data_IF_583604349418
#
_entry.id   IF_583604349418
#
_cell.length_a   1.000
_cell.length_b   1.000
_cell.length_c   1.000
_cell.angle_alpha   90.00
_cell.angle_beta   90.00
_cell.angle_gamma   90.00
#
_symmetry.space_group_name_H-M   'P 1'
#
loop_
_entity.id
_entity.type
_entity.pdbx_description
1 polymer ?
#
# COMPACT_ATOMS: atom_id res chain seq x y z
N UNK A 1 -14.66 61.82 21.15
CA UNK A 1 -15.49 60.78 21.75
C UNK A 1 -15.64 59.54 20.61
N UNK A 2 -16.10 60.57 18.97
CA UNK A 2 -16.08 59.74 18.19
C UNK A 2 -14.77 58.91 18.03
N UNK A 3 -12.93 59.16 17.58
CA UNK A 3 -11.93 58.87 17.24
C UNK A 3 -11.50 57.47 18.65
N UNK A 4 -12.01 57.60 19.57
CA UNK A 4 -11.98 56.65 20.81
C UNK A 4 -12.88 55.23 20.49
N UNK A 5 -14.27 55.53 19.78
CA UNK A 5 -15.29 54.86 19.64
C UNK A 5 -14.49 54.28 18.16
N UNK A 6 -14.23 54.77 17.49
CA UNK A 6 -13.26 54.08 16.28
C UNK A 6 -12.56 53.02 16.32
N UNK A 7 -11.52 53.59 17.28
CA UNK A 7 -10.08 52.43 17.03
C UNK A 7 -10.61 51.86 18.39
N UNK A 8 -11.87 51.60 18.44
CA UNK A 8 -12.27 50.03 19.92
C UNK A 8 -12.67 49.25 18.93
N UNK A 9 -13.43 49.64 18.09
CA UNK A 9 -13.94 49.02 16.89
C UNK A 9 -12.74 48.54 16.18
N UNK A 10 -11.85 48.93 15.91
CA UNK A 10 -10.84 48.62 14.80
C UNK A 10 -10.42 47.61 15.64
N UNK A 11 -9.60 47.34 17.29
CA UNK A 11 -9.02 46.98 17.61
C UNK A 11 -10.00 45.36 18.14
N UNK A 12 -10.98 45.51 18.04
CA UNK A 12 -12.33 44.18 18.20
C UNK A 12 -12.31 43.36 17.08
N UNK A 13 -11.75 44.69 15.83
CA UNK A 13 -12.06 43.61 14.43
C UNK A 13 -10.53 42.86 14.19
N UNK A 14 -9.62 43.53 14.89
CA UNK A 14 -8.45 43.14 14.33
C UNK A 14 -8.42 41.90 15.12
N UNK A 15 -8.98 41.77 16.32
CA UNK A 15 -9.21 40.61 17.33
C UNK A 15 -10.10 39.73 16.71
N UNK A 16 -10.76 40.27 16.29
CA UNK A 16 -11.84 38.67 16.00
C UNK A 16 -11.02 38.39 14.63
N UNK A 17 -10.75 39.35 13.48
CA UNK A 17 -10.29 38.04 12.58
C UNK A 17 -9.02 37.50 12.58
N UNK A 18 -8.11 38.10 13.67
CA UNK A 18 -7.00 36.97 14.38
C UNK A 18 -7.63 35.70 14.60
N UNK A 19 -8.73 35.79 15.18
CA UNK A 19 -9.18 34.47 15.60
C UNK A 19 -9.78 33.37 14.97
N UNK A 20 -10.16 33.67 14.07
CA UNK A 20 -10.49 33.39 13.14
C UNK A 20 -9.82 32.75 11.91
N UNK A 21 -8.70 33.64 12.09
CA UNK A 21 -7.26 32.80 11.25
C UNK A 21 -6.34 31.96 11.92
N UNK A 22 -6.38 32.26 13.24
CA UNK A 22 -5.87 31.08 13.90
C UNK A 22 -6.68 29.58 13.87
N UNK A 23 -8.00 29.56 14.18
CA UNK A 23 -9.03 28.60 13.71
C UNK A 23 -8.98 27.89 12.62
N UNK A 24 -8.55 28.77 11.07
CA UNK A 24 -8.57 27.85 9.78
C UNK A 24 -6.86 27.57 10.09
N UNK A 25 -6.24 28.07 10.12
CA UNK A 25 -4.81 27.44 10.40
C UNK A 25 -4.86 26.16 11.44
N UNK A 26 -5.38 25.82 12.96
CA UNK A 26 -5.63 25.20 13.73
C UNK A 26 -6.54 23.73 12.52
N UNK A 27 -7.40 24.16 12.33
CA UNK A 27 -8.40 22.91 11.26
C UNK A 27 -7.48 22.28 10.43
N UNK A 28 -6.77 23.33 9.62
CA UNK A 28 -6.17 22.67 8.52
C UNK A 28 -4.70 21.64 9.49
N UNK A 29 -4.29 21.91 10.41
CA UNK A 29 -3.08 21.64 11.10
C UNK A 29 -3.98 20.15 11.27
N UNK A 30 -5.17 20.00 11.94
CA UNK A 30 -5.72 18.81 12.49
C UNK A 30 -6.25 18.21 11.71
N UNK A 31 -6.52 18.18 10.21
CA UNK A 31 -6.54 17.42 9.31
C UNK A 31 -5.50 16.89 8.31
N UNK A 32 -4.28 17.47 8.03
CA UNK A 32 -3.44 16.94 7.99
C UNK A 32 -2.97 16.38 8.88
N UNK A 33 -2.76 16.12 9.93
CA UNK A 33 -2.51 15.06 10.90
C UNK A 33 -3.38 13.87 10.91
N UNK A 34 -4.46 14.06 10.81
CA UNK A 34 -5.41 12.89 10.84
C UNK A 34 -5.00 12.01 9.25
N UNK A 35 -5.00 12.79 8.19
CA UNK A 35 -4.04 11.79 6.68
C UNK A 35 -3.17 11.03 7.00
N UNK A 36 -2.37 12.09 7.69
CA UNK A 36 -0.59 11.40 7.68
C UNK A 36 -1.37 10.53 8.73
N UNK A 37 -2.23 9.84 9.94
CA UNK A 37 -2.41 9.05 10.78
C UNK A 37 -2.67 8.13 10.04
N UNK A 38 -3.88 8.09 8.96
CA UNK A 38 -4.55 7.46 8.42
C UNK A 38 -3.86 6.35 7.04
N UNK A 39 -3.12 7.38 6.39
CA UNK A 39 -1.78 6.61 6.05
C UNK A 39 -1.07 5.75 7.02
N UNK A 40 -0.68 5.87 8.09
CA UNK A 40 -0.01 4.73 8.85
C UNK A 40 -1.01 3.35 9.38
N UNK A 41 -2.30 3.92 9.54
CA UNK A 41 -3.15 2.86 9.42
C UNK A 41 -3.27 2.33 8.01
N UNK A 42 -3.56 2.29 7.35
CA UNK A 42 -3.30 1.74 6.04
C UNK A 42 -2.03 1.12 5.59
N UNK A 43 -0.83 1.27 5.95
CA UNK A 43 0.65 0.48 5.97
C UNK A 43 0.03 -0.25 6.67
N UNK A 44 0.01 -0.26 8.13
CA UNK A 44 -0.35 -1.23 8.82
C UNK A 44 -1.29 -2.45 8.25
N UNK A 45 -2.71 -2.08 7.56
CA UNK A 45 -3.14 -3.19 6.82
C UNK A 45 -2.76 -3.73 5.88
N UNK A 46 -1.91 -2.86 5.42
CA UNK A 46 -0.73 -3.73 4.05
C UNK A 46 -0.05 -4.67 4.94
N UNK A 47 0.62 -4.18 5.75
CA UNK A 47 1.47 -5.34 5.98
C UNK A 47 1.00 -6.49 6.78
N UNK A 48 -0.10 -6.47 7.35
CA UNK A 48 -0.93 -7.76 7.74
C UNK A 48 -1.19 -8.84 6.94
N UNK A 49 -1.68 -7.98 5.92
CA UNK A 49 -2.06 -8.76 4.42
C UNK A 49 -0.26 -9.51 4.15
N UNK A 50 0.46 -8.70 3.84
CA UNK A 50 1.42 -9.10 3.26
C UNK A 50 1.94 -10.19 4.57
N UNK A 51 2.30 -10.17 5.67
CA UNK A 51 2.50 -11.21 6.80
C UNK A 51 1.87 -12.49 6.27
N UNK A 52 0.45 -12.56 5.91
CA UNK A 52 -0.02 -13.87 6.02
C UNK A 52 0.27 -14.08 4.83
N UNK A 53 0.52 -13.51 3.57
CA UNK A 53 1.41 -14.27 2.10
C UNK A 53 2.44 -14.70 2.77
N UNK A 54 3.63 -14.31 3.18
CA UNK A 54 4.38 -14.61 3.58
C UNK A 54 4.69 -15.79 4.24
N UNK A 55 3.70 -16.24 5.42
CA UNK A 55 3.38 -17.26 6.14
C UNK A 55 2.91 -18.66 5.19
N UNK A 56 2.56 -17.88 4.16
CA UNK A 56 1.83 -19.56 3.70
C UNK A 56 2.95 -19.90 2.66
N UNK A 57 3.25 -19.08 1.95
CA UNK A 57 4.66 -19.33 0.88
C UNK A 57 5.54 -20.31 0.88
N UNK A 58 5.80 -20.66 2.42
CA UNK A 58 6.64 -22.02 2.48
C UNK A 58 5.95 -23.48 2.55
N UNK A 59 4.45 -23.67 3.10
CA UNK A 59 3.87 -24.95 2.78
C UNK A 59 3.76 -25.03 1.95
N UNK A 60 3.22 -23.67 0.06
CA UNK A 60 2.76 -23.90 -1.28
C UNK A 60 4.46 -24.79 -1.34
N UNK A 61 5.30 -24.20 -0.94
CA UNK A 61 6.92 -24.33 -1.55
C UNK A 61 7.38 -26.05 -1.27
N UNK A 62 6.68 -26.02 0.34
CA UNK A 62 6.80 -27.75 0.56
C UNK A 62 6.04 -28.52 0.01
N UNK A 63 5.17 -28.66 -0.74
CA UNK A 63 4.08 -29.42 -1.72
C UNK A 63 5.11 -29.01 -2.49
N UNK A 64 5.11 -28.54 -3.52
CA UNK A 64 5.78 -27.95 -4.76
C UNK A 64 7.29 -29.06 -4.93
N UNK A 65 7.67 -28.81 -4.05
CA UNK A 65 9.59 -29.37 -3.65
C UNK A 65 9.14 -31.19 -3.71
N UNK A 66 7.91 -31.92 -3.48
CA UNK A 66 8.19 -33.21 -3.77
C UNK A 66 7.30 -33.60 -5.17
N UNK A 67 7.03 -32.58 -5.91
CA UNK A 67 6.45 -33.01 -7.24
C UNK A 67 7.70 -32.13 -8.36
N UNK A 68 8.18 -31.25 -7.91
CA UNK A 68 8.39 -30.51 -8.85
C UNK A 68 10.06 -30.27 -8.95
N UNK A 69 11.24 -30.98 -9.25
CA UNK A 69 12.76 -31.63 -8.83
C UNK A 69 12.93 -30.27 -9.81
N UNK A 70 12.71 -30.26 -10.76
CA UNK A 70 12.98 -29.33 -11.91
C UNK A 70 13.20 -28.14 -11.87
N UNK A 71 12.18 -26.98 -11.15
CA UNK A 71 12.11 -25.96 -10.72
C UNK A 71 12.59 -25.40 -9.79
N UNK A 72 13.85 -26.36 -9.08
CA UNK A 72 14.81 -26.10 -7.41
C UNK A 72 14.89 -24.57 -7.55
N UNK A 73 15.32 -23.68 -9.09
CA UNK A 73 15.99 -22.29 -8.87
C UNK A 73 14.85 -21.57 -8.61
N UNK A 74 13.75 -22.00 -8.88
CA UNK A 74 12.20 -20.78 -8.65
C UNK A 74 12.18 -21.14 -7.55
N UNK A 75 12.12 -21.95 -6.69
CA UNK A 75 11.65 -22.33 -5.33
C UNK A 75 12.37 -21.66 -4.48
N UNK A 76 14.00 -21.56 -4.73
CA UNK A 76 14.83 -20.95 -3.93
C UNK A 76 14.74 -19.65 -4.24
N UNK A 77 14.83 -18.90 -5.32
CA UNK A 77 14.52 -17.61 -5.36
C UNK A 77 13.00 -16.96 -4.72
N UNK A 78 11.83 -17.49 -4.41
CA UNK A 78 10.74 -17.12 -4.02
C UNK A 78 11.20 -17.31 -2.34
N UNK A 79 11.61 -18.37 -2.35
CA UNK A 79 12.75 -18.55 -0.54
C UNK A 79 13.44 -17.18 -0.41
N UNK A 80 14.15 -16.82 -1.22
CA UNK A 80 15.22 -15.86 -1.03
C UNK A 80 14.21 -14.46 -0.87
N UNK A 81 13.38 -14.05 -1.68
CA UNK A 81 12.57 -13.57 -1.78
C UNK A 81 11.48 -13.19 -0.57
N UNK A 82 11.11 -14.10 0.05
CA UNK A 82 10.44 -13.57 1.45
C UNK A 82 10.83 -13.82 2.73
N UNK A 83 12.19 -13.87 2.35
CA UNK A 83 13.00 -13.41 3.48
C UNK A 83 13.64 -12.71 3.24
N UNK A 84 13.98 -11.83 1.75
CA UNK A 84 14.25 -10.18 2.45
C UNK A 84 12.73 -9.45 2.54
N UNK A 85 11.90 -9.81 1.85
CA UNK A 85 10.64 -8.91 2.05
C UNK A 85 9.80 -8.84 3.84
N UNK A 86 10.10 -10.05 4.69
CA UNK A 86 9.99 -10.37 5.63
C UNK A 86 11.16 -9.30 6.46
N UNK A 87 12.55 -8.76 6.51
CA UNK A 87 13.08 -8.14 6.99
C UNK A 87 13.07 -6.55 6.63
N UNK A 88 11.94 -6.59 5.72
CA UNK A 88 12.00 -5.24 4.76
C UNK A 88 11.89 -4.35 5.79
N UNK A 89 12.32 -2.65 6.32
CA UNK A 89 11.60 -1.80 6.86
C UNK A 89 10.88 -0.63 6.39
N UNK A 90 11.08 -0.55 5.10
CA UNK A 90 10.55 0.85 4.80
C UNK A 90 9.55 0.20 3.45
N UNK A 91 8.20 0.79 3.47
CA UNK A 91 6.93 0.81 2.29
C UNK A 91 7.48 0.37 0.75
N UNK A 92 8.68 1.49 0.45
CA UNK A 92 8.80 0.89 -1.04
C UNK A 92 9.60 -0.46 -1.61
N UNK A 93 10.68 -0.86 -0.78
CA UNK A 93 10.84 -2.03 -0.72
C UNK A 93 10.10 -2.65 -0.24
N UNK A 94 9.43 -3.00 0.51
CA UNK A 94 8.08 -3.80 0.79
C UNK A 94 7.09 -4.06 -0.66
N UNK A 95 7.08 -2.87 -1.02
CA UNK A 95 6.53 -2.90 -2.46
C UNK A 95 6.88 -3.72 -3.84
N UNK A 96 8.30 -3.17 -3.42
CA UNK A 96 9.10 -4.01 -4.76
C UNK A 96 9.61 -5.14 -4.68
N UNK A 97 9.65 -6.04 -3.49
CA UNK A 97 10.26 -7.09 -3.50
C UNK A 97 9.09 -8.06 -3.20
N UNK A 98 6.92 -7.73 -3.02
CA UNK A 98 6.02 -8.35 -2.91
C UNK A 98 5.96 -8.36 -4.23
N UNK A 99 6.11 -6.98 -5.18
CA UNK A 99 5.79 -7.72 -6.68
C UNK A 99 6.63 -8.65 -7.48
N UNK A 100 7.87 -8.91 -7.22
CA UNK A 100 8.85 -9.37 -7.55
C UNK A 100 8.64 -11.19 -6.64
N UNK A 101 7.83 -11.48 -5.47
CA UNK A 101 7.39 -12.76 -5.29
C UNK A 101 6.12 -12.62 -6.01
N UNK A 102 5.07 -12.05 -6.13
CA UNK A 102 3.78 -12.15 -7.21
C UNK A 102 4.23 -12.72 -8.19
N UNK A 103 5.17 -12.47 -9.32
CA UNK A 103 5.90 -12.36 -10.13
C UNK A 103 6.01 -13.88 -10.45
N UNK A 104 7.33 -14.10 -9.39
CA UNK A 104 7.48 -15.57 -9.36
C UNK A 104 6.42 -16.53 -8.71
N UNK A 105 5.63 -15.98 -8.09
CA UNK A 105 4.48 -17.17 -7.27
C UNK A 105 3.26 -17.55 -9.24
N UNK A 106 3.62 -16.55 -9.37
CA UNK A 106 2.88 -16.65 -11.21
C UNK A 106 3.85 -17.54 -11.95
N UNK A 107 4.60 -17.57 -12.04
CA UNK A 107 5.39 -18.46 -12.72
C UNK A 107 5.34 -19.92 -11.79
N UNK A 108 5.26 -20.23 -10.60
CA UNK A 108 5.56 -21.15 -10.22
C UNK A 108 3.88 -21.58 -10.26
N UNK A 109 2.81 -21.27 -10.39
CA UNK A 109 1.72 -21.23 -10.89
C UNK A 109 1.17 -22.48 -12.53
N UNK A 110 2.24 -21.12 -12.91
CA UNK A 110 2.16 -21.53 -14.93
C UNK A 110 2.73 -23.44 -14.45
N UNK A 111 3.82 -23.17 -13.70
CA UNK A 111 4.75 -24.39 -14.09
C UNK A 111 3.74 -25.66 -13.10
N UNK A 112 2.87 -25.55 -12.19
CA UNK A 112 2.37 -26.37 -11.42
C UNK A 112 1.05 -26.94 -12.19
N UNK A 113 0.71 -26.61 -13.96
CA UNK A 113 0.15 -27.11 -14.82
C UNK A 113 0.64 -28.45 -15.20
N UNK A 114 1.95 -28.25 -15.23
CA UNK A 114 2.64 -29.55 -16.19
C UNK A 114 2.92 -30.40 -15.51
N UNK A 115 2.37 -30.22 -13.66
CA UNK A 115 2.22 -31.81 -13.11
C UNK A 115 1.01 -32.06 -12.21
N UNK A 116 0.64 -32.83 -13.43
CA UNK A 116 -1.11 -33.12 -13.32
C UNK A 116 -1.27 -34.06 -11.67
N UNK A 117 -0.11 -34.49 -11.10
CA UNK A 117 0.01 -34.95 -9.44
C UNK A 117 -0.30 -33.98 -8.31
N UNK A 118 0.69 -33.02 -8.62
CA UNK A 118 0.63 -31.92 -7.90
C UNK A 118 -0.65 -30.87 -8.08
N UNK A 119 -1.21 -31.03 -9.24
CA UNK A 119 -2.44 -29.86 -9.83
C UNK A 119 -3.58 -30.83 -9.10
N UNK A 120 -3.43 -31.78 -9.00
CA UNK A 120 -4.96 -32.98 -8.09
C UNK A 120 -4.69 -33.17 -6.62
N UNK A 121 -3.37 -32.74 -6.42
CA UNK A 121 -3.15 -32.76 -4.52
C UNK A 121 -3.99 -31.43 -3.60
N UNK A 122 -5.09 -32.35 -2.84
CA UNK A 122 -5.81 -31.79 -2.42
C UNK A 122 -5.35 -30.61 -0.98
N UNK A 123 -4.17 -30.86 -0.52
CA UNK A 123 -3.32 -29.78 0.10
C UNK A 123 -2.55 -28.59 -0.68
N UNK A 124 -2.66 -29.40 -1.93
CA UNK A 124 -1.87 -27.79 -3.20
C UNK A 124 -3.44 -27.10 -3.43
N UNK A 125 -4.46 -27.98 -3.87
CA UNK A 125 -5.18 -26.70 -4.05
C UNK A 125 -6.30 -26.38 -2.91
N UNK A 126 -6.17 -26.83 -1.77
CA UNK A 126 -6.61 -25.68 -0.56
C UNK A 126 -5.53 -24.38 -0.60
N UNK A 127 -4.38 -24.72 -0.51
CA UNK A 127 -3.20 -23.56 -0.11
C UNK A 127 -3.44 -22.68 -1.57
N UNK A 128 -3.70 -23.41 -2.37
CA UNK A 128 -3.94 -22.34 -3.33
C UNK A 128 -4.71 -21.35 -3.94
N UNK A 129 -6.16 -22.07 -2.90
CA UNK A 129 -7.44 -21.24 -2.53
C UNK A 129 -6.91 -19.95 -1.98
N UNK A 130 -6.25 -20.63 -0.41
CA UNK A 130 -6.07 -19.65 0.55
C UNK A 130 -5.21 -18.96 0.04
N UNK A 131 -4.50 -18.94 -0.90
CA UNK A 131 -3.40 -17.66 -1.36
C UNK A 131 -3.55 -16.83 -2.30
N UNK A 132 -5.00 -17.40 -2.97
CA UNK A 132 -5.80 -16.03 -3.79
C UNK A 132 -6.74 -15.30 -2.73
N UNK A 133 -7.38 -15.84 -1.96
CA UNK A 133 -8.32 -14.99 -0.54
C UNK A 133 -7.09 -14.08 -0.61
N UNK A 134 -6.01 -14.53 0.26
CA UNK A 134 -5.09 -13.44 0.48
C UNK A 134 -4.98 -12.22 -0.48
N UNK A 135 -4.18 -12.71 -1.76
CA UNK A 135 -3.93 -11.34 -2.76
C UNK A 135 -5.25 -10.85 -3.08
N UNK A 136 -6.66 -11.29 -2.97
CA UNK A 136 -8.02 -10.48 -3.29
C UNK A 136 -7.25 -9.17 -1.30
N UNK A 137 -7.41 -9.89 -0.59
CA UNK A 137 -7.30 -9.17 0.73
C UNK A 137 -6.32 -7.81 0.66
N UNK A 138 -4.81 -8.41 -0.25
CA UNK A 138 -3.94 -7.10 -0.70
C UNK A 138 -4.00 -6.23 -1.29
N UNK A 139 -5.10 -6.97 -2.49
CA UNK A 139 -5.42 -6.50 -3.44
C UNK A 139 -6.47 -4.83 -2.50
N UNK A 140 -7.20 -5.19 -1.85
CA UNK A 140 -8.20 -4.16 -1.13
C UNK A 140 -7.30 -3.44 -0.44
N UNK A 141 -6.52 -4.14 0.26
CA UNK A 141 -5.51 -2.97 1.15
C UNK A 141 -4.32 -2.39 0.48
N UNK A 142 -4.17 -2.91 -0.65
CA UNK A 142 -3.41 -1.74 -1.83
C UNK A 142 -4.09 -0.32 -2.19
N UNK A 143 -5.45 -0.75 -2.37
CA UNK A 143 -6.46 0.80 -2.97
C UNK A 143 -6.94 1.08 -1.93
N UNK A 144 -7.23 0.65 -0.76
CA UNK A 144 -7.50 1.86 0.58
C UNK A 144 -5.89 2.56 0.93
N UNK A 145 -4.67 2.03 0.86
CA UNK A 145 -3.91 2.08 0.90
C UNK A 145 -3.12 3.62 0.14
N UNK A 146 -3.03 3.49 -1.35
CA UNK A 146 -3.25 4.49 -2.49
C UNK A 146 -4.18 5.56 -2.49
N UNK A 147 -5.77 5.12 -1.98
CA UNK A 147 -6.64 6.24 -1.48
C UNK A 147 -6.51 6.92 -0.54
N UNK A 148 -5.88 6.95 0.79
CA UNK A 148 -4.99 7.27 1.93
C UNK A 148 -3.97 8.24 1.85
N UNK A 149 -2.92 8.08 0.51
CA UNK A 149 -1.72 8.51 0.31
C UNK A 149 -1.75 9.23 -0.92
N UNK A 150 -2.84 8.91 -1.74
CA UNK A 150 -3.90 10.34 -2.60
C UNK A 150 -4.17 11.93 -1.81
N UNK A 151 -4.52 11.50 -1.08
CA UNK A 151 -5.21 12.62 0.17
C UNK A 151 -4.23 12.96 1.13
N UNK A 152 -3.34 12.45 1.15
CA UNK A 152 -1.94 13.05 2.63
C UNK A 152 -1.45 13.35 1.11
N UNK A 153 -0.96 13.32 -0.03
CA UNK A 153 -0.27 13.83 -1.21
C UNK A 153 -0.67 15.19 -1.46
N UNK A 154 -2.13 15.07 -1.76
CA UNK A 154 -2.79 16.06 -2.18
C UNK A 154 -2.53 17.40 -0.95
N UNK A 155 -2.95 16.80 0.10
CA UNK A 155 -2.95 18.03 1.17
C UNK A 155 -1.11 18.46 1.62
N UNK A 156 -0.48 17.81 1.46
CA UNK A 156 1.50 18.34 1.24
C UNK A 156 2.21 19.33 -0.21
N UNK A 157 0.77 18.91 -0.86
CA UNK A 157 0.96 19.67 -2.56
C UNK A 157 0.02 20.83 -2.64
N UNK A 158 -1.16 21.12 -2.00
CA UNK A 158 -2.27 22.07 -2.07
C UNK A 158 -2.36 23.21 -1.31
N UNK A 159 -2.02 24.08 -1.41
CA UNK A 159 -1.71 25.75 -0.63
C UNK A 159 -3.33 26.22 -0.61
N UNK A 160 -4.00 25.90 1.02
CA UNK A 160 -2.66 26.74 2.24
C UNK A 160 -1.83 25.44 2.93
N UNK A 161 -2.11 23.87 2.48
CA UNK A 161 -2.44 23.28 3.66
C UNK A 161 -0.43 22.41 3.44
N UNK A 162 -0.20 22.73 2.37
CA UNK A 162 1.27 22.73 1.83
C UNK A 162 2.46 23.50 2.73
N UNK A 163 1.69 24.77 3.10
CA UNK A 163 2.71 25.65 3.76
C UNK A 163 2.64 24.90 5.38
N UNK A 164 1.74 24.62 5.97
CA UNK A 164 2.01 23.53 7.14
C UNK A 164 2.68 22.41 7.05
N UNK A 165 2.44 21.65 5.93
CA UNK A 165 2.76 20.46 6.10
C UNK A 165 4.47 20.55 5.54
N UNK A 166 4.98 21.43 5.15
CA UNK A 166 6.53 21.78 5.04
C UNK A 166 6.87 22.30 6.69
N UNK A 167 6.15 23.37 7.37
CA UNK A 167 6.69 23.38 8.61
C UNK A 167 6.68 21.95 9.36
N UNK A 168 5.96 21.13 9.43
CA UNK A 168 5.76 20.16 10.12
C UNK A 168 6.44 18.55 9.56
N UNK A 169 7.64 19.31 8.21
CA UNK A 169 8.24 18.09 7.55
C UNK A 169 7.12 16.62 6.85
N UNK A 170 6.13 16.99 6.78
CA UNK A 170 5.37 16.01 5.93
C UNK A 170 5.81 16.07 4.98
N UNK A 171 6.23 14.69 3.83
CA UNK A 171 6.21 14.80 2.83
C UNK A 171 5.24 14.03 2.34
N UNK A 172 5.20 13.56 0.27
CA UNK A 172 4.46 13.04 -0.11
C UNK A 172 4.83 11.11 0.06
N UNK A 173 4.57 10.66 -0.10
CA UNK A 173 4.20 8.85 0.08
C UNK A 173 3.70 8.29 -1.12
N UNK A 174 4.99 7.38 -1.37
CA UNK A 174 5.25 6.87 -2.71
C UNK A 174 3.97 5.64 -3.12
N UNK A 175 3.24 5.55 -3.86
CA UNK A 175 1.83 5.04 -4.45
C UNK A 175 2.03 3.41 -4.36
N UNK A 176 1.49 2.73 -4.14
CA UNK A 176 1.45 1.27 -4.34
C UNK A 176 1.23 1.34 -6.13
N UNK A 177 2.20 0.72 -6.63
CA UNK A 177 1.98 0.96 -7.92
C UNK A 177 2.01 -0.68 -8.67
N UNK A 178 0.78 -0.64 -9.48
CA UNK A 178 0.58 -1.95 -10.51
C UNK A 178 1.47 -2.11 -11.41
N UNK A 179 1.81 -3.44 -11.37
CA UNK A 179 2.68 -3.83 -12.45
C UNK A 179 2.27 -3.41 -13.88
N UNK A 180 3.55 -3.01 -14.95
CA UNK A 180 3.21 -2.72 -16.25
C UNK A 180 2.34 -3.79 -16.85
N UNK A 181 2.66 -5.32 -16.39
CA UNK A 181 2.13 -6.57 -17.15
C UNK A 181 0.38 -6.32 -16.99
N UNK A 182 0.03 -6.09 -15.58
CA UNK A 182 -1.45 -5.65 -15.30
C UNK A 182 -1.91 -4.60 -15.42
N UNK A 183 -1.38 -3.71 -16.49
CA UNK A 183 -1.70 -2.38 -17.09
C UNK A 183 -2.01 -2.76 -18.38
N UNK A 184 -1.78 -3.44 -19.11
CA UNK A 184 -1.84 -4.35 -20.58
C UNK A 184 -3.57 -4.93 -20.28
N UNK A 185 -4.32 -3.98 -20.71
CA UNK A 185 -5.46 -4.64 -21.15
C UNK A 185 -5.68 -6.28 -21.66
N UNK A 186 -6.66 -7.10 -21.09
CA UNK A 186 -6.09 -8.60 -22.22
C UNK A 186 -7.18 -7.87 -23.61
N UNK A 187 -6.39 -8.09 -24.64
CA UNK A 187 -6.70 -8.16 -26.18
C UNK A 187 -7.27 -9.38 -26.22
N UNK A 188 -8.98 -9.27 -26.48
CA UNK A 188 -9.75 -10.07 -26.41
C UNK A 188 -9.39 -11.18 -27.84
N UNK A 189 -8.51 -10.92 -29.09
CA UNK A 189 -7.69 -11.30 -29.96
C UNK A 189 -6.71 -12.42 -29.70
N UNK A 190 -6.19 -12.15 -28.40
CA UNK A 190 -5.27 -13.25 -27.76
C UNK A 190 -5.63 -14.15 -27.42
N UNK A 191 -7.18 -14.50 -27.17
CA UNK A 191 -7.98 -16.07 -26.53
C UNK A 191 -8.41 -16.65 -27.66
N UNK A 192 -8.64 -15.78 -28.79
CA UNK A 192 -8.66 -16.44 -30.36
C UNK A 192 -8.31 -17.37 -30.78
#
# INVERSE_FOLDING_TARGET
MELLVISGILVILVVVVSVVVIAFFYNIYVQLIQKKNKVKEAEGSVDVQLKKRYDLIPNILTIAKKFMEHERSLIEDITKLRTQAASAGDMSDKIKLDNAIKGKMDQLMISVENYPQLKSDATMVQAMQTYAEVEEHIAAARRFYNTTVNDLNNAVEIFPSSVIAGMLNIKAKPYFEVQENEKKAVNAADIL
#
